data_IF_151459490176
#
_entry.id   IF_151459490176
#
_cell.length_a   1.000
_cell.length_b   1.000
_cell.length_c   1.000
_cell.angle_alpha   90.00
_cell.angle_beta   90.00
_cell.angle_gamma   90.00
#
_symmetry.space_group_name_H-M   'P 1'
#
loop_
_entity.id
_entity.type
_entity.pdbx_description
1 polymer ?
#
# COMPACT_ATOMS: atom_id res chain seq x y z
N UNK A 1 -25.40 20.97 35.16
CA UNK A 1 -24.99 22.08 34.33
C UNK A 1 -24.47 21.74 33.15
N UNK A 2 -24.96 22.30 31.90
CA UNK A 2 -24.41 22.15 30.91
C UNK A 2 -24.03 23.38 30.73
N UNK A 3 -22.68 24.06 29.43
CA UNK A 3 -22.08 25.07 29.42
C UNK A 3 -22.33 24.93 27.66
N UNK A 4 -22.45 26.09 27.04
CA UNK A 4 -22.21 26.46 25.85
C UNK A 4 -21.30 26.44 25.06
N UNK A 5 -20.64 25.96 23.98
CA UNK A 5 -19.74 25.41 23.21
C UNK A 5 -19.99 25.69 21.90
N UNK A 6 -19.08 25.88 21.20
CA UNK A 6 -18.86 25.71 19.87
C UNK A 6 -18.09 24.45 18.96
N UNK A 7 -18.53 24.28 17.57
CA UNK A 7 -18.24 23.09 17.28
C UNK A 7 -17.32 23.40 16.07
N UNK A 8 -16.14 22.80 15.55
CA UNK A 8 -15.76 23.19 14.44
C UNK A 8 -14.85 21.78 13.64
N UNK A 9 -14.78 21.89 12.40
CA UNK A 9 -14.26 20.68 11.76
C UNK A 9 -12.40 21.13 11.58
N UNK A 10 -11.91 21.06 12.23
CA UNK A 10 -10.14 21.72 12.21
C UNK A 10 -9.70 20.70 11.62
N UNK A 11 -9.97 19.44 11.93
CA UNK A 11 -9.35 18.60 11.48
C UNK A 11 -9.51 17.49 10.40
N UNK A 12 -8.06 17.32 9.74
CA UNK A 12 -8.97 16.81 8.50
C UNK A 12 -9.34 17.77 7.86
N UNK A 13 -9.09 19.29 7.15
CA UNK A 13 -9.98 20.25 6.77
C UNK A 13 -9.74 20.02 5.52
N UNK A 14 -8.57 18.99 4.77
CA UNK A 14 -8.52 18.88 3.17
C UNK A 14 -8.85 17.70 3.09
N UNK A 15 -8.48 16.50 3.67
CA UNK A 15 -8.94 15.23 3.64
C UNK A 15 -8.57 14.38 4.98
N UNK A 16 -10.07 13.20 4.97
CA UNK A 16 -9.97 12.60 6.17
C UNK A 16 -9.38 11.10 5.02
N UNK A 17 -8.92 10.08 5.83
CA UNK A 17 -8.24 9.39 5.04
C UNK A 17 -8.65 7.97 6.07
N UNK A 18 -8.85 7.13 5.67
CA UNK A 18 -9.30 5.80 6.48
C UNK A 18 -7.96 4.52 6.17
N UNK A 19 -7.29 4.00 6.75
CA UNK A 19 -6.36 3.13 6.86
C UNK A 19 -6.62 1.89 7.33
N UNK A 20 -7.23 0.08 7.01
CA UNK A 20 -7.58 -0.76 7.33
C UNK A 20 -6.11 -1.44 7.13
N UNK A 21 -5.29 -1.67 8.28
CA UNK A 21 -4.26 -2.31 8.27
C UNK A 21 -3.92 -3.55 8.61
N UNK A 22 -3.24 -4.72 8.48
CA UNK A 22 -2.85 -5.83 8.90
C UNK A 22 -2.69 -5.94 10.88
N UNK A 23 -3.45 -6.63 11.68
CA UNK A 23 -2.58 -6.79 13.01
C UNK A 23 -1.06 -6.98 13.35
N UNK A 24 -0.54 -8.21 11.93
CA UNK A 24 0.79 -8.12 12.13
C UNK A 24 1.35 -7.53 11.65
N UNK A 25 1.09 -6.18 10.47
CA UNK A 25 2.12 -5.06 9.85
C UNK A 25 2.39 -4.07 11.02
N UNK A 26 3.77 -4.14 10.88
CA UNK A 26 4.60 -3.33 11.74
C UNK A 26 4.99 -1.83 11.48
N UNK A 27 5.16 -1.71 9.64
CA UNK A 27 5.38 -0.76 8.53
C UNK A 27 4.30 0.17 8.74
N UNK A 28 3.65 -0.64 7.64
CA UNK A 28 2.71 0.74 7.02
C UNK A 28 2.06 1.67 7.78
N UNK A 29 1.97 1.83 9.06
CA UNK A 29 1.07 2.79 9.74
C UNK A 29 1.90 4.04 10.08
N UNK A 30 3.62 3.07 10.77
CA UNK A 30 4.61 4.34 10.47
C UNK A 30 4.93 4.88 9.11
N UNK A 31 5.33 4.14 8.09
CA UNK A 31 5.36 5.21 6.66
C UNK A 31 4.56 6.08 6.21
N UNK A 32 3.24 5.79 6.32
CA UNK A 32 2.15 6.52 6.21
C UNK A 32 1.88 7.70 6.55
N UNK A 33 2.14 7.34 8.53
CA UNK A 33 1.99 8.72 9.25
C UNK A 33 3.14 9.85 9.19
N UNK A 34 4.38 8.80 8.53
CA UNK A 34 5.46 9.64 8.65
C UNK A 34 5.53 10.45 7.23
N UNK A 35 4.65 10.78 6.18
CA UNK A 35 4.09 11.20 5.26
C UNK A 35 2.57 12.43 5.54
N UNK A 36 1.65 11.55 5.57
CA UNK A 36 0.87 12.17 6.03
C UNK A 36 0.70 13.62 6.72
N UNK A 37 1.65 13.03 8.17
CA UNK A 37 1.79 14.10 8.92
C UNK A 37 2.42 15.31 9.07
N UNK A 38 3.12 15.59 7.64
CA UNK A 38 3.63 16.34 6.97
C UNK A 38 2.24 17.22 6.00
N UNK A 39 1.38 16.79 5.52
CA UNK A 39 0.68 17.08 4.69
C UNK A 39 -0.69 18.17 5.91
N UNK A 40 -0.31 19.39 5.09
CA UNK A 40 -1.77 20.51 5.87
C UNK A 40 -3.27 19.99 5.66
N UNK A 41 -3.42 19.69 6.80
CA UNK A 41 -5.37 19.64 6.35
C UNK A 41 -5.76 18.02 6.14
N UNK A 42 -4.34 16.70 6.43
CA UNK A 42 -4.36 15.65 5.81
C UNK A 42 -4.58 15.16 7.42
N UNK A 43 -5.75 13.83 7.47
CA UNK A 43 -5.10 12.86 8.98
C UNK A 43 -5.63 11.86 8.68
N UNK A 44 -4.82 10.47 8.85
CA UNK A 44 -5.14 9.54 8.71
C UNK A 44 -5.57 8.76 10.22
N UNK A 45 -6.54 7.93 9.80
CA UNK A 45 -7.12 6.81 11.01
C UNK A 45 -7.08 5.74 10.62
N UNK A 46 -6.39 4.99 11.50
CA UNK A 46 -6.37 3.40 11.36
C UNK A 46 -7.18 2.83 12.56
N UNK A 47 -7.43 1.63 11.85
CA UNK A 47 -7.99 0.34 12.48
C UNK A 47 -7.49 -1.40 11.88
N UNK A 48 -7.32 -2.26 12.64
CA UNK A 48 -6.72 -3.20 12.34
C UNK A 48 -7.50 -4.61 12.18
N UNK A 49 -7.39 -5.18 10.66
CA UNK A 49 -7.88 -6.40 10.87
C UNK A 49 -7.37 -7.15 11.62
N UNK A 50 -7.86 -8.60 12.04
CA UNK A 50 -6.86 -9.27 12.57
C UNK A 50 -7.02 -10.65 11.68
N UNK A 51 -5.63 -10.70 11.58
CA UNK A 51 -4.75 -12.04 10.50
C UNK A 51 -3.57 -12.89 11.87
N UNK A 52 -3.21 -13.75 11.29
CA UNK A 52 -2.38 -15.05 11.85
C UNK A 52 -1.07 -14.52 10.97
N UNK A 53 0.04 -14.65 11.33
CA UNK A 53 1.44 -14.48 10.74
C UNK A 53 1.59 -14.78 9.63
N UNK A 54 1.12 -16.37 9.40
CA UNK A 54 1.91 -17.13 8.26
C UNK A 54 0.68 -16.58 6.94
N UNK A 55 1.68 -16.47 5.87
CA UNK A 55 1.16 -15.68 4.91
C UNK A 55 0.78 -17.08 4.07
N UNK A 56 -0.71 -17.25 3.71
CA UNK A 56 -0.89 -18.10 2.73
C UNK A 56 -2.21 -17.80 2.12
N UNK A 57 -2.83 -18.56 1.02
CA UNK A 57 -3.92 -18.54 0.28
C UNK A 57 -5.24 -18.44 1.43
N UNK A 58 -5.25 -19.72 2.28
CA UNK A 58 -6.41 -19.53 3.42
C UNK A 58 -6.57 -18.61 4.28
N UNK A 59 -5.58 -18.35 4.89
CA UNK A 59 -5.05 -16.98 5.87
C UNK A 59 -5.54 -15.64 5.03
N UNK A 60 -5.35 -15.07 4.03
CA UNK A 60 -5.88 -14.15 3.22
C UNK A 60 -6.85 -14.18 2.62
N UNK A 61 -7.78 -15.43 2.55
CA UNK A 61 -8.88 -15.55 2.14
C UNK A 61 -9.74 -15.28 3.30
N UNK A 62 -9.49 -15.83 4.73
CA UNK A 62 -10.16 -15.80 5.58
C UNK A 62 -10.19 -14.25 6.39
N UNK A 63 -9.27 -13.39 6.07
CA UNK A 63 -9.19 -12.10 6.28
C UNK A 63 -11.09 -11.20 5.84
N UNK A 64 -11.20 -11.91 4.75
CA UNK A 64 -12.63 -11.23 3.76
C UNK A 64 -13.78 -11.14 5.28
N UNK A 65 -14.29 -12.23 5.65
CA UNK A 65 -14.90 -12.30 6.78
C UNK A 65 -14.97 -11.59 7.92
N UNK A 66 -13.55 -10.81 8.28
CA UNK A 66 -13.37 -9.70 9.32
C UNK A 66 -13.44 -8.42 8.85
N UNK A 67 -13.57 -8.46 7.27
CA UNK A 67 -12.94 -6.64 6.76
C UNK A 67 -14.17 -5.74 6.98
N UNK A 68 -15.28 -6.56 6.90
CA UNK A 68 -16.51 -5.48 7.45
C UNK A 68 -16.80 -4.78 8.56
N UNK A 69 -16.47 -6.19 9.45
CA UNK A 69 -16.61 -5.59 10.96
C UNK A 69 -15.55 -4.69 11.27
N UNK A 70 -14.13 -4.39 11.06
CA UNK A 70 -13.03 -4.06 10.96
C UNK A 70 -12.75 -2.56 10.39
N UNK A 71 -14.24 -2.62 9.04
CA UNK A 71 -14.16 -1.19 8.32
C UNK A 71 -15.12 -0.24 9.01
N UNK A 72 -15.89 -1.35 9.76
CA UNK A 72 -16.87 -0.31 10.81
C UNK A 72 -16.65 0.51 11.75
N UNK A 73 -15.05 -0.27 12.41
CA UNK A 73 -14.67 0.59 13.66
C UNK A 73 -13.55 2.23 13.15
N UNK A 74 -13.95 2.23 11.85
CA UNK A 74 -13.18 3.51 11.02
C UNK A 74 -13.94 4.45 11.53
N UNK A 75 -13.46 5.54 12.71
CA UNK A 75 -14.06 6.55 13.18
C UNK A 75 -15.94 6.51 12.68
N UNK A 76 -16.83 5.97 13.03
CA UNK A 76 -18.07 5.69 12.82
C UNK A 76 -19.11 7.22 12.92
N UNK A 77 -19.52 6.92 11.63
CA UNK A 77 -20.41 8.43 11.82
C UNK A 77 -19.69 8.63 10.67
N UNK A 78 -18.63 9.33 10.28
CA UNK A 78 -17.75 10.01 9.79
C UNK A 78 -17.33 9.80 8.37
N UNK A 79 -17.52 10.26 7.30
CA UNK A 79 -17.35 10.39 5.94
C UNK A 79 -15.64 10.18 5.87
N UNK A 80 -15.06 9.72 4.98
CA UNK A 80 -13.56 9.37 4.76
C UNK A 80 -13.58 9.71 3.08
N UNK A 81 -12.29 10.68 2.55
CA UNK A 81 -12.41 11.09 1.35
C UNK A 81 -11.51 9.43 0.75
N UNK A 82 -10.60 8.73 1.40
CA UNK A 82 -10.68 7.86 0.63
C UNK A 82 -10.49 6.49 2.41
N UNK A 83 -10.52 5.17 1.99
CA UNK A 83 -10.24 4.29 2.56
C UNK A 83 -9.10 3.40 1.53
N UNK A 84 -8.19 3.08 2.48
CA UNK A 84 -6.63 2.13 1.66
C UNK A 84 -6.90 0.42 2.85
N UNK A 85 -7.38 -0.19 2.01
CA UNK A 85 -6.34 -1.68 2.37
C UNK A 85 -5.20 -1.66 2.42
N UNK A 86 -4.56 -1.74 3.38
CA UNK A 86 -3.49 -2.36 3.79
C UNK A 86 -2.84 -3.30 3.62
N UNK A 87 -3.27 -4.42 2.81
CA UNK A 87 -2.94 -5.62 2.35
C UNK A 87 -2.57 -5.82 0.83
N UNK A 88 -0.68 -6.28 0.00
CA UNK A 88 -1.27 -6.61 -1.44
C UNK A 88 -1.62 -7.78 -1.58
N UNK A 89 -1.24 -8.62 -0.75
CA UNK A 89 -1.51 -9.99 -1.53
C UNK A 89 -2.62 -10.41 -0.99
N UNK A 90 -3.06 -10.08 0.35
CA UNK A 90 -4.61 -10.33 0.07
C UNK A 90 -5.75 -9.35 -0.93
N UNK A 91 -5.72 -8.64 -1.36
CA UNK A 91 -6.16 -7.76 -2.63
C UNK A 91 -6.34 -8.46 -3.42
N UNK A 92 -5.05 -9.01 -4.02
CA UNK A 92 -5.17 -10.31 -5.19
C UNK A 92 -5.75 -11.54 -5.05
N UNK A 93 -5.48 -12.07 -3.70
CA UNK A 93 -6.27 -13.38 -3.43
C UNK A 93 -7.91 -13.62 -2.99
N UNK A 94 -8.32 -11.93 -1.93
CA UNK A 94 -9.79 -11.72 -2.26
C UNK A 94 -10.56 -11.60 -3.32
N UNK A 95 -9.69 -10.39 -3.93
CA UNK A 95 -10.15 -9.56 -5.33
C UNK A 95 -10.52 -8.37 -5.02
N UNK A 96 -9.95 -7.36 -5.84
CA UNK A 96 -10.25 -5.72 -5.34
C UNK A 96 -11.78 -5.22 -5.16
N UNK A 97 -12.38 -5.82 -5.86
CA UNK A 97 -14.05 -5.87 -6.20
C UNK A 97 -14.84 -6.27 -4.79
N UNK A 98 -14.58 -7.03 -4.18
CA UNK A 98 -14.78 -7.80 -3.14
C UNK A 98 -14.39 -7.26 -2.00
N UNK A 99 -13.41 -6.67 -2.10
CA UNK A 99 -12.41 -5.61 -1.18
C UNK A 99 -13.36 -4.50 -1.35
N UNK A 100 -13.37 -3.87 -2.15
CA UNK A 100 -14.24 -2.30 -2.33
C UNK A 100 -15.81 -2.54 -1.75
N UNK A 101 -16.45 -3.44 -2.18
CA UNK A 101 -17.64 -3.69 -1.80
C UNK A 101 -17.93 -3.83 -0.19
N UNK A 102 -16.81 -4.62 0.17
CA UNK A 102 -16.82 -5.11 1.36
C UNK A 102 -16.96 -3.51 2.40
N UNK A 103 -15.84 -2.66 2.03
CA UNK A 103 -15.74 -1.48 2.64
C UNK A 103 -16.73 -0.54 2.78
N UNK A 104 -16.92 -0.62 1.39
CA UNK A 104 -18.16 0.83 1.26
C UNK A 104 -19.61 0.32 1.94
N UNK A 105 -19.78 -0.48 1.69
CA UNK A 105 -20.63 -1.65 2.79
C UNK A 105 -20.74 -0.98 4.21
N UNK A 106 -19.28 -0.83 4.67
CA UNK A 106 -19.53 -0.93 6.04
C UNK A 106 -18.98 0.65 6.78
N UNK A 107 -18.41 1.29 5.78
CA UNK A 107 -18.15 2.90 6.64
C UNK A 107 -18.48 3.84 4.92
N UNK A 108 -18.70 4.90 5.42
CA UNK A 108 -19.06 5.81 4.31
C UNK A 108 -17.33 6.56 3.64
N UNK A 109 -17.18 6.19 2.53
CA UNK A 109 -16.43 6.65 1.78
C UNK A 109 -16.22 7.13 0.37
N UNK A 110 -15.56 7.76 -0.25
CA UNK A 110 -15.66 8.23 -1.62
C UNK A 110 -15.19 7.60 -2.45
N UNK A 111 -13.86 7.00 -2.31
CA UNK A 111 -13.17 6.36 -2.74
C UNK A 111 -12.63 4.59 -1.56
N UNK A 112 -12.16 3.62 -2.59
CA UNK A 112 -11.39 2.64 -2.08
C UNK A 112 -10.20 2.44 -2.82
N UNK A 113 -9.20 1.85 -1.60
CA UNK A 113 -7.81 1.35 -2.66
C UNK A 113 -6.82 0.62 -1.97
N UNK A 114 -5.98 -0.06 -2.72
CA UNK A 114 -5.35 -1.09 -2.36
C UNK A 114 -3.96 -0.65 -2.68
N UNK A 115 -2.48 -1.07 -1.98
CA UNK A 115 -1.50 -0.95 -2.55
C UNK A 115 -1.56 -1.75 -4.23
N UNK A 116 -1.75 -3.46 -4.38
CA UNK A 116 -2.15 -3.14 -6.04
C UNK A 116 -2.48 -3.17 -6.70
N UNK A 117 -3.93 -2.00 -6.19
CA UNK A 117 -4.76 -0.90 -6.99
C UNK A 117 -4.13 0.49 -7.38
N UNK A 118 -3.31 0.76 -6.17
CA UNK A 118 -2.26 1.53 -6.32
C UNK A 118 -1.31 1.72 -7.45
N UNK A 119 -0.60 0.38 -7.07
CA UNK A 119 0.70 -0.08 -7.82
C UNK A 119 0.31 -0.29 -9.58
N UNK A 120 -0.62 -0.41 -10.17
CA UNK A 120 -1.43 -0.19 -11.64
C UNK A 120 -1.53 1.32 -11.19
N UNK A 121 -2.26 2.12 -10.80
CA UNK A 121 -2.57 3.39 -11.28
C UNK A 121 -0.96 4.12 -11.20
N UNK A 122 -0.05 3.45 -10.30
CA UNK A 122 1.44 4.17 -10.59
C UNK A 122 2.08 4.55 -12.23
N UNK A 123 2.02 2.47 -12.03
CA UNK A 123 2.03 2.14 -13.78
C UNK A 123 2.12 2.87 -14.93
N UNK A 124 0.79 3.08 -14.20
CA UNK A 124 0.36 3.85 -15.72
C UNK A 124 0.53 5.33 -15.76
N UNK A 125 0.38 5.80 -15.00
CA UNK A 125 1.14 7.41 -14.58
C UNK A 125 2.60 7.58 -15.03
N UNK A 126 3.46 6.32 -14.43
CA UNK A 126 4.68 6.52 -15.12
C UNK A 126 5.33 5.76 -16.22
N UNK A 127 3.83 4.99 -16.96
CA UNK A 127 4.14 4.40 -18.25
C UNK A 127 5.17 3.30 -18.23
N UNK A 128 5.17 2.64 -16.88
CA UNK A 128 6.04 1.07 -16.27
C UNK A 128 5.32 0.35 -17.53
N UNK A 129 6.22 -0.65 -17.82
CA UNK A 129 5.89 -1.77 -18.88
C UNK A 129 6.49 -3.13 -18.47
N UNK A 130 7.66 -3.12 -17.89
CA UNK A 130 8.80 -3.76 -17.39
C UNK A 130 8.86 -4.00 -16.33
N UNK A 131 8.34 -4.55 -15.51
CA UNK A 131 8.01 -4.67 -14.36
C UNK A 131 9.82 -5.86 -13.44
N UNK A 132 10.34 -5.01 -12.86
CA UNK A 132 11.32 -5.78 -11.63
C UNK A 132 9.88 -6.18 -10.24
N UNK A 133 10.11 -7.49 -10.00
CA UNK A 133 9.01 -7.45 -9.08
C UNK A 133 10.08 -8.10 -7.77
N UNK A 134 9.86 -7.40 -6.85
CA UNK A 134 10.29 -8.06 -5.40
C UNK A 134 9.01 -8.16 -4.30
N UNK A 135 9.73 -9.72 -3.52
CA UNK A 135 8.19 -9.65 -2.89
C UNK A 135 9.54 -10.51 -1.42
N UNK A 136 8.31 -11.07 -0.27
CA UNK A 136 8.62 -11.44 0.63
C UNK A 136 8.35 -12.80 0.58
N UNK A 137 7.27 -13.25 -0.03
CA UNK A 137 6.43 -14.18 -0.06
C UNK A 137 6.66 -15.37 -0.46
N UNK A 138 6.33 -16.66 -0.12
CA UNK A 138 6.82 -17.86 -0.45
C UNK A 138 5.89 -18.07 -2.00
N UNK A 139 6.35 -18.74 -3.02
CA UNK A 139 6.47 -19.49 -4.41
C UNK A 139 4.46 -19.27 -4.63
N UNK A 140 3.63 -19.81 -4.01
CA UNK A 140 2.56 -19.38 -4.18
C UNK A 140 1.78 -18.31 -4.36
N UNK A 141 2.04 -17.34 -3.44
CA UNK A 141 1.87 -15.96 -3.31
C UNK A 141 2.69 -15.08 -4.12
N UNK A 142 3.46 -15.21 -4.45
CA UNK A 142 4.37 -14.85 -5.35
C UNK A 142 4.09 -15.22 -6.81
N UNK A 143 3.60 -16.23 -7.23
CA UNK A 143 2.83 -16.41 -8.31
C UNK A 143 1.93 -15.99 -8.42
N UNK A 144 0.90 -15.82 -7.91
CA UNK A 144 -0.34 -14.83 -7.64
C UNK A 144 -0.24 -13.79 -8.18
N UNK A 145 0.34 -12.88 -7.46
CA UNK A 145 0.79 -11.48 -7.58
C UNK A 145 1.65 -11.37 -8.99
N UNK A 146 2.43 -12.80 -9.77
CA UNK A 146 3.19 -12.10 -11.26
C UNK A 146 1.61 -12.45 -12.27
N UNK A 147 0.64 -13.01 -12.05
CA UNK A 147 -0.53 -13.51 -12.58
C UNK A 147 -1.36 -12.56 -12.99
N UNK A 148 -1.36 -11.42 -11.62
CA UNK A 148 -2.51 -10.31 -11.60
C UNK A 148 -1.58 -9.55 -12.43
N UNK A 149 -0.54 -9.19 -12.61
CA UNK A 149 0.14 -8.61 -13.45
C UNK A 149 0.24 -8.19 -14.96
N UNK A 150 0.16 -9.84 -15.46
CA UNK A 150 -0.14 -10.57 -16.44
C UNK A 150 -1.51 -10.55 -16.87
N UNK A 151 -2.46 -10.61 -15.87
CA UNK A 151 -3.97 -9.83 -16.32
C UNK A 151 -4.19 -8.71 -16.83
N UNK A 152 -3.59 -7.89 -16.50
CA UNK A 152 -3.28 -6.67 -16.76
C UNK A 152 -2.33 -6.10 -17.96
N UNK A 153 -2.13 -7.29 -18.67
CA UNK A 153 -1.11 -7.27 -19.96
C UNK A 153 0.13 -6.17 -19.87
N UNK A 154 0.89 -5.93 -17.90
CA UNK A 154 2.04 -6.01 -17.76
C UNK A 154 3.11 -7.27 -18.00
N UNK A 155 4.31 -6.67 -18.58
CA UNK A 155 5.12 -7.94 -18.52
C UNK A 155 6.01 -7.94 -17.40
N UNK A 156 6.02 -8.87 -16.54
CA UNK A 156 6.85 -9.56 -15.49
C UNK A 156 8.63 -9.92 -15.66
N UNK A 157 9.01 -9.04 -15.95
CA UNK A 157 10.65 -9.45 -16.52
C UNK A 157 11.44 -10.26 -15.78
N UNK A 158 11.15 -9.44 -14.48
CA UNK A 158 12.07 -10.65 -13.52
C UNK A 158 11.22 -10.42 -12.08
N UNK A 159 11.19 -12.00 -11.15
CA UNK A 159 10.60 -11.65 -10.04
C UNK A 159 11.31 -12.44 -9.18
N UNK A 160 11.68 -11.58 -7.68
CA UNK A 160 12.31 -12.16 -7.12
C UNK A 160 12.08 -12.33 -5.83
N UNK A 161 12.08 -13.84 -4.70
CA UNK A 161 11.26 -13.13 -3.07
C UNK A 161 12.26 -14.06 -1.95
N UNK A 162 12.34 -13.21 -1.24
CA UNK A 162 12.76 -13.79 0.12
C UNK A 162 12.31 -14.86 1.16
N UNK A 163 11.21 -15.15 0.04
CA UNK A 163 10.51 -16.66 0.59
C UNK A 163 9.92 -16.86 2.39
N UNK A 164 10.08 -15.69 2.43
CA UNK A 164 9.41 -15.64 4.07
C UNK A 164 8.03 -16.21 4.31
N UNK A 165 7.43 -16.99 4.76
CA UNK A 165 6.13 -17.10 5.25
C UNK A 165 5.46 -16.42 6.75
N UNK A 166 6.07 -16.10 7.45
CA UNK A 166 5.81 -14.99 8.42
C UNK A 166 5.95 -13.49 8.45
N UNK A 167 4.69 -12.69 8.53
CA UNK A 167 4.69 -11.30 7.76
C UNK A 167 5.66 -10.96 9.26
N UNK A 168 5.85 -11.12 10.27
CA UNK A 168 6.18 -10.77 11.90
C UNK A 168 8.17 -10.35 10.80
N UNK A 169 8.27 -11.84 10.46
CA UNK A 169 9.53 -11.88 10.50
C UNK A 169 9.73 -10.90 8.60
N UNK A 170 8.90 -10.57 7.86
CA UNK A 170 8.80 -10.12 6.43
C UNK A 170 9.41 -8.46 7.33
N UNK A 171 8.61 -8.10 8.14
CA UNK A 171 8.57 -6.73 8.93
C UNK A 171 9.77 -6.56 9.39
N UNK A 172 10.69 -7.31 9.78
CA UNK A 172 12.21 -7.14 9.93
C UNK A 172 13.31 -7.37 9.06
N UNK A 173 12.98 -7.37 7.60
CA UNK A 173 13.76 -7.96 6.71
C UNK A 173 15.03 -6.24 6.66
N UNK A 174 15.68 -5.90 6.56
CA UNK A 174 16.57 -4.62 6.93
C UNK A 174 16.02 -3.85 5.66
N UNK A 175 15.96 -2.42 5.44
CA UNK A 175 16.18 -1.41 4.30
C UNK A 175 16.82 -2.00 3.84
N UNK A 176 18.73 -2.32 4.54
CA UNK A 176 19.92 -2.88 3.31
C UNK A 176 19.40 -3.88 2.83
N UNK A 177 19.10 -4.92 3.25
CA UNK A 177 18.95 -6.21 2.87
C UNK A 177 17.99 -6.27 1.25
N UNK A 178 17.14 -5.31 1.98
CA UNK A 178 15.78 -5.09 0.35
C UNK A 178 16.78 -3.80 -0.61
N UNK A 179 17.33 -2.85 -0.31
CA UNK A 179 18.34 -2.33 -0.91
C UNK A 179 19.47 -3.48 -2.01
N UNK A 180 20.02 -3.97 -1.62
CA UNK A 180 20.77 -4.72 -1.82
C UNK A 180 20.30 -5.72 -3.20
N UNK A 181 19.18 -6.29 -2.39
CA UNK A 181 18.52 -7.43 -3.58
C UNK A 181 17.68 -6.74 -4.49
N UNK A 182 17.14 -5.52 -4.48
CA UNK A 182 17.00 -4.91 -5.96
C UNK A 182 18.14 -4.58 -6.51
N UNK A 183 19.46 -4.12 -6.19
CA UNK A 183 20.13 -3.55 -6.82
C UNK A 183 20.75 -4.87 -7.78
N UNK A 184 21.29 -5.78 -6.74
CA UNK A 184 21.82 -7.30 -7.31
C UNK A 184 21.03 -7.57 -8.82
N UNK A 185 19.56 -7.93 -8.21
CA UNK A 185 18.79 -8.80 -9.31
C UNK A 185 18.50 -7.76 -10.15
N UNK A 186 18.40 -6.32 -9.98
CA UNK A 186 17.83 -6.39 -11.76
C UNK A 186 18.46 -4.67 -12.09
N UNK A 187 19.83 -4.36 -11.69
CA UNK A 187 20.47 -3.38 -12.52
C UNK A 187 20.83 -3.74 -13.73
N UNK A 188 21.05 -5.28 -13.94
CA UNK A 188 21.18 -5.67 -15.36
C UNK A 188 19.98 -5.95 -16.30
N UNK A 189 18.95 -6.07 -15.78
CA UNK A 189 17.96 -6.11 -16.46
C UNK A 189 17.19 -5.18 -17.32
N UNK A 190 16.49 -5.01 -18.24
CA UNK A 190 15.91 -4.44 -19.06
C UNK A 190 14.38 -3.80 -18.61
N UNK A 191 14.88 -3.31 -17.58
CA UNK A 191 13.48 -2.87 -16.24
C UNK A 191 12.70 -2.01 -16.34
N UNK A 192 11.65 -1.07 -16.62
CA UNK A 192 11.75 0.16 -16.88
C UNK A 192 11.00 0.63 -15.18
N UNK A 193 10.45 -0.25 -14.43
CA UNK A 193 9.52 -0.12 -13.70
C UNK A 193 10.26 -1.37 -12.06
N UNK A 194 10.24 -0.81 -11.13
CA UNK A 194 10.32 -1.96 -10.03
C UNK A 194 9.36 -2.02 -8.49
N UNK A 195 8.63 -2.66 -8.58
CA UNK A 195 7.28 -3.10 -7.86
C UNK A 195 8.03 -3.67 -6.55
N UNK A 196 8.32 -2.85 -5.13
CA UNK A 196 8.58 -3.56 -4.08
C UNK A 196 7.28 -4.01 -3.30
N UNK A 197 6.71 -5.36 -3.07
CA UNK A 197 5.56 -6.00 -3.09
C UNK A 197 5.15 -6.31 -1.78
N UNK A 198 5.10 -5.54 -0.69
CA UNK A 198 4.33 -6.46 0.96
C UNK A 198 4.51 -4.71 1.63
N UNK A 199 2.83 -4.84 2.00
CA UNK A 199 2.88 -3.71 3.17
C UNK A 199 3.99 -3.51 4.58
N UNK A 200 4.68 -4.82 4.92
CA UNK A 200 5.04 -4.81 6.22
C UNK A 200 7.17 -4.71 5.42
N UNK A 201 7.47 -4.31 4.75
CA UNK A 201 8.51 -4.34 4.00
C UNK A 201 9.15 -2.71 3.77
N UNK A 202 9.94 -2.40 4.83
CA UNK A 202 10.67 -0.90 5.45
C UNK A 202 11.20 -0.74 4.34
N UNK A 203 10.82 -0.29 2.73
CA UNK A 203 11.23 0.11 1.71
C UNK A 203 10.77 1.58 1.24
N UNK A 204 9.68 2.17 1.64
CA UNK A 204 9.65 3.76 1.26
C UNK A 204 10.40 4.96 0.60
N UNK A 205 11.33 4.83 2.23
CA UNK A 205 12.75 5.93 2.24
C UNK A 205 13.33 5.43 1.10
N UNK A 206 13.85 3.48 0.74
CA UNK A 206 14.21 3.75 -0.58
C UNK A 206 14.27 3.78 -1.80
N UNK A 207 13.38 4.55 -2.29
CA UNK A 207 12.43 4.73 -3.53
C UNK A 207 13.41 5.95 -3.99
N UNK A 208 13.19 7.05 -3.66
CA UNK A 208 14.26 7.86 -4.33
C UNK A 208 15.85 7.45 -4.06
N UNK A 209 16.64 6.74 -3.65
CA UNK A 209 17.60 6.22 -3.60
C UNK A 209 17.79 5.32 -5.02
N UNK A 210 17.01 3.91 -4.50
CA UNK A 210 16.64 3.29 -5.73
C UNK A 210 16.45 3.62 -7.24
N UNK A 211 15.78 4.56 -7.68
CA UNK A 211 15.53 5.33 -8.54
C UNK A 211 16.58 5.91 -9.35
N UNK A 212 17.69 7.19 -8.25
CA UNK A 212 18.71 7.48 -8.58
C UNK A 212 20.09 6.25 -9.37
N UNK A 213 20.09 5.48 -8.48
CA UNK A 213 20.92 4.12 -8.85
C UNK A 213 20.65 3.50 -10.02
N UNK A 214 19.45 2.81 -10.21
CA UNK A 214 19.17 2.01 -11.50
C UNK A 214 18.56 2.94 -12.48
N UNK A 215 18.44 4.08 -12.63
CA UNK A 215 18.16 5.27 -13.87
C UNK A 215 17.00 4.81 -14.04
N UNK A 216 15.95 4.40 -13.07
CA UNK A 216 14.21 3.44 -13.19
C UNK A 216 13.48 3.35 -12.16
N UNK A 217 12.49 3.56 -12.80
CA UNK A 217 11.17 4.11 -11.91
C UNK A 217 11.02 2.95 -10.78
N UNK A 218 11.05 3.08 -9.20
CA UNK A 218 10.82 2.27 -8.34
C UNK A 218 9.75 3.35 -7.73
N UNK A 219 8.52 1.73 -6.95
CA UNK A 219 7.43 2.62 -6.00
C UNK A 219 7.62 1.27 -5.01
N UNK A 220 7.18 1.48 -4.01
CA UNK A 220 6.54 0.31 -3.06
C UNK A 220 4.87 0.20 -2.64
N UNK A 221 4.45 -1.13 -2.28
CA UNK A 221 3.15 -1.18 -1.95
C UNK A 221 2.58 -0.43 -0.97
N UNK A 222 3.84 0.45 0.25
CA UNK A 222 3.01 1.76 0.84
C UNK A 222 3.22 2.63 0.49
N UNK A 223 4.23 2.89 -0.95
CA UNK A 223 4.55 4.46 -1.38
C UNK A 223 3.60 4.54 -2.18
N UNK A 224 2.99 3.29 -3.22
CA UNK A 224 1.72 3.79 -4.26
C UNK A 224 0.50 4.00 -3.02
N UNK A 225 0.82 3.29 -2.16
CA UNK A 225 -0.98 3.27 -1.55
C UNK A 225 -0.66 5.07 -1.03
N UNK A 226 0.00 5.16 -0.48
CA UNK A 226 -0.29 6.41 0.22
C UNK A 226 -0.34 7.62 -1.04
N UNK A 227 0.57 7.92 -2.22
CA UNK A 227 0.10 8.86 -3.19
C UNK A 227 -1.09 8.55 -3.73
N UNK A 228 -1.64 7.18 -3.96
CA UNK A 228 -2.92 7.04 -4.55
C UNK A 228 -4.00 7.84 -3.68
N UNK A 229 -4.17 7.20 -2.14
CA UNK A 229 -4.87 7.83 -1.34
C UNK A 229 -4.85 9.73 -1.48
N UNK A 230 -3.85 10.17 -1.48
CA UNK A 230 -3.45 11.57 -1.63
C UNK A 230 -4.23 11.58 -2.98
N UNK A 231 -3.94 11.24 -4.29
CA UNK A 231 -4.92 11.80 -5.49
C UNK A 231 -6.12 11.19 -5.51
N UNK A 232 -6.42 10.12 -4.77
CA UNK A 232 -8.15 9.96 -4.60
C UNK A 232 -8.84 10.85 -3.64
N UNK A 233 -7.96 11.54 -2.51
CA UNK A 233 -8.47 12.49 -1.70
C UNK A 233 -8.44 13.75 -2.71
N UNK A 234 -7.92 14.51 -3.81
CA UNK A 234 -8.24 15.65 -4.24
C UNK A 234 -6.61 16.21 -4.19
N UNK A 235 -6.05 15.61 -3.39
CA UNK A 235 -4.92 16.24 -2.66
C UNK A 235 -3.54 16.60 -3.88
N UNK A 236 -2.94 16.79 -4.75
CA UNK A 236 -2.14 17.10 -5.87
C UNK A 236 -1.20 17.87 -5.54
N UNK A 237 -0.58 17.78 -3.93
CA UNK A 237 0.90 18.52 -3.84
C UNK A 237 1.97 17.52 -3.95
N UNK A 238 3.18 17.95 -4.51
CA UNK A 238 4.22 17.54 -5.61
C UNK A 238 5.31 17.24 -4.12
N UNK A 239 5.84 16.66 -4.22
CA UNK A 239 6.79 16.02 -3.94
C UNK A 239 8.02 15.90 -3.88
N UNK A 240 9.11 16.34 -4.36
CA UNK A 240 10.41 16.13 -5.32
C UNK A 240 11.40 14.62 -4.32
N UNK A 241 11.60 15.07 -3.08
CA UNK A 241 12.28 14.03 -2.25
C UNK A 241 11.39 12.78 -1.94
N UNK A 242 10.40 12.47 -2.75
CA UNK A 242 9.67 11.40 -2.34
C UNK A 242 9.72 10.32 -3.47
N UNK A 243 10.62 10.55 -4.38
CA UNK A 243 10.42 9.59 -6.16
C UNK A 243 9.79 10.52 -6.82
N UNK A 244 9.88 9.40 -8.35
CA UNK A 244 9.21 9.84 -9.13
C UNK A 244 7.66 10.35 -9.18
N UNK A 245 7.06 9.34 -8.80
CA UNK A 245 5.82 8.64 -8.73
C UNK A 245 5.11 10.13 -7.96
N UNK A 246 5.65 10.62 -6.72
CA UNK A 246 5.41 11.90 -6.10
C UNK A 246 5.53 13.04 -6.26
N UNK A 247 6.13 13.55 -7.63
CA UNK A 247 6.22 13.93 -8.70
C UNK A 247 4.96 15.02 -9.62
N UNK A 248 3.85 13.60 -9.84
CA UNK A 248 3.14 13.52 -10.83
C UNK A 248 1.71 13.70 -9.79
#
# INVERSE_FOLDING_TARGET
MSVPYDVENIIAGRARMGLIALATDHVIEHELNKLFNGVEGVQLYTTKVPMVPNVTTDTLTSMDEKLHQTAKTLLPGNKFSVVGYGCTSASVVIGEDRVFQTIETACQTSSVTTPITACLAALKTLRGKKIGLLTPYVGEINSLIKRYFEAYEYNIAKSVTFSEIDDNRAGKITPASISDAVIDEFSREDIDFIFISCTSLRAFELVPILEDKLECNVTTSNHALAWHMLRLSGINDKYSDKGELFKN
#
